data_IF_412172916792
#
_entry.id   IF_412172916792
#
_cell.length_a   1.000
_cell.length_b   1.000
_cell.length_c   1.000
_cell.angle_alpha   90.00
_cell.angle_beta   90.00
_cell.angle_gamma   90.00
#
_symmetry.space_group_name_H-M   'P 1'
#
loop_
_entity.id
_entity.type
_entity.pdbx_description
1 polymer ?
#
# COMPACT_ATOMS: atom_id res chain seq x y z
N UNK A 1 -11.56 8.32 -12.25
CA UNK A 1 -10.36 8.25 -11.27
C UNK A 1 -9.52 7.34 -10.85
N UNK A 2 -8.36 6.69 -11.07
CA UNK A 2 -7.57 5.89 -10.64
C UNK A 2 -6.64 6.26 -8.95
N UNK A 3 -7.21 5.48 -8.11
CA UNK A 3 -6.79 5.13 -6.73
C UNK A 3 -5.78 4.38 -6.50
N UNK A 4 -4.68 4.72 -6.40
CA UNK A 4 -3.71 3.72 -5.81
C UNK A 4 -3.69 3.66 -3.93
N UNK A 5 -3.47 2.24 -3.51
CA UNK A 5 -3.63 1.94 -2.31
C UNK A 5 -2.40 1.49 -1.64
N UNK A 6 -1.72 1.76 -0.51
CA UNK A 6 -0.99 1.46 0.05
C UNK A 6 -1.35 1.13 0.96
N UNK A 7 -1.00 -0.56 1.74
CA UNK A 7 -1.02 -1.07 2.49
C UNK A 7 -0.01 -1.89 3.56
N UNK A 8 0.32 -2.17 5.01
CA UNK A 8 1.10 -2.93 5.53
C UNK A 8 0.48 -4.46 5.28
N UNK A 9 1.36 -5.44 5.24
CA UNK A 9 0.87 -6.91 4.87
C UNK A 9 0.56 -7.36 6.56
N UNK A 10 1.24 -6.40 7.24
CA UNK A 10 0.78 -7.06 8.52
C UNK A 10 -0.43 -7.78 9.13
N UNK A 11 -0.29 -8.91 9.59
CA UNK A 11 -1.71 -9.34 9.60
C UNK A 11 -3.37 -9.34 8.76
N UNK A 12 -2.59 -9.11 7.43
CA UNK A 12 -3.75 -8.86 6.12
C UNK A 12 -4.74 -7.41 6.72
N UNK A 13 -4.77 -7.12 8.37
CA UNK A 13 -6.04 -6.76 8.70
C UNK A 13 -5.97 -5.05 8.02
N UNK A 14 -5.16 -4.72 8.20
CA UNK A 14 -4.43 -3.23 7.01
C UNK A 14 -5.65 -3.50 5.51
N UNK A 15 -4.78 -4.78 4.99
CA UNK A 15 -5.35 -4.88 3.89
C UNK A 15 -7.13 -4.92 3.68
N UNK A 16 -7.73 -5.37 5.14
CA UNK A 16 -8.79 -6.31 4.65
C UNK A 16 -10.06 -4.48 4.85
N UNK A 17 -9.46 -3.75 5.72
CA UNK A 17 -9.92 -2.00 6.22
C UNK A 17 -10.11 -1.69 4.78
N UNK A 18 -8.79 -1.62 4.54
CA UNK A 18 -8.99 -0.89 3.14
C UNK A 18 -9.80 -1.35 1.89
N UNK A 19 -9.64 -2.36 1.90
CA UNK A 19 -10.92 -3.09 0.61
C UNK A 19 -12.22 -2.94 1.26
N UNK A 20 -12.26 -2.44 2.07
CA UNK A 20 -14.32 -2.40 3.10
C UNK A 20 -14.39 -1.17 2.69
N UNK A 21 -13.44 0.05 2.52
CA UNK A 21 -13.50 1.36 2.28
C UNK A 21 -13.70 1.21 0.70
N UNK A 22 -12.78 1.02 -0.28
CA UNK A 22 -12.74 0.47 -1.59
C UNK A 22 -14.03 0.39 -1.92
N UNK A 23 -14.57 -1.19 -1.27
CA UNK A 23 -15.95 -1.64 -1.74
C UNK A 23 -17.20 -0.49 -1.79
N UNK A 24 -17.04 0.40 -0.65
CA UNK A 24 -17.92 1.74 -0.81
C UNK A 24 -17.82 2.08 -2.14
N UNK A 25 -16.51 3.06 -1.97
CA UNK A 25 -16.19 4.08 -3.03
C UNK A 25 -16.98 3.12 -4.58
N UNK A 26 -16.39 2.05 -4.72
CA UNK A 26 -16.17 1.22 -5.97
C UNK A 26 -18.23 1.21 -6.06
N UNK A 27 -18.73 1.45 -5.17
CA UNK A 27 -20.62 1.29 -5.25
C UNK A 27 -20.57 2.92 -5.31
N UNK A 28 -20.47 3.98 -5.01
CA UNK A 28 -20.06 4.91 -5.29
C UNK A 28 -20.22 5.79 -7.18
N UNK A 29 -18.61 5.18 -7.31
CA UNK A 29 -18.03 5.54 -8.61
C UNK A 29 -17.25 4.56 -8.83
N UNK A 30 -18.60 3.79 -9.88
CA UNK A 30 -18.50 2.37 -10.61
C UNK A 30 -17.60 2.28 -11.48
N UNK A 31 -16.66 3.03 -11.84
CA UNK A 31 -15.68 3.31 -13.30
C UNK A 31 -14.66 3.74 -12.21
N UNK A 32 -14.17 3.89 -11.17
CA UNK A 32 -13.12 4.20 -10.24
C UNK A 32 -12.15 3.22 -10.72
N UNK A 33 -10.85 3.05 -11.21
CA UNK A 33 -10.12 2.39 -11.14
C UNK A 33 -8.97 2.15 -9.81
N UNK A 34 -8.71 0.88 -9.61
CA UNK A 34 -8.45 0.70 -8.18
C UNK A 34 -6.82 -0.35 -8.01
N UNK A 35 -5.50 0.45 -7.56
CA UNK A 35 -4.60 -0.48 -7.66
C UNK A 35 -4.19 -0.79 -6.29
N UNK A 36 -4.35 -1.78 -5.71
CA UNK A 36 -3.29 -2.12 -4.78
C UNK A 36 -1.97 -2.45 -4.58
N UNK A 37 -1.62 -1.54 -3.85
CA UNK A 37 0.20 -1.62 -4.04
C UNK A 37 0.65 -2.37 -2.63
N UNK A 38 0.46 -3.46 -2.51
CA UNK A 38 0.90 -4.34 -1.17
C UNK A 38 1.57 -5.83 -1.75
N UNK A 39 2.42 -6.37 -0.78
CA UNK A 39 2.63 -7.24 -1.22
C UNK A 39 1.77 -8.62 -0.62
N UNK A 40 0.50 -8.39 -0.41
CA UNK A 40 -0.74 -9.57 -0.17
C UNK A 40 -1.33 -10.63 -1.21
N UNK A 41 -0.98 -11.54 -0.43
CA UNK A 41 -1.24 -12.75 -1.47
C UNK A 41 -3.11 -12.30 -2.49
N UNK A 42 -3.44 -12.39 -3.61
CA UNK A 42 -3.84 -12.65 -4.45
C UNK A 42 -5.51 -12.86 -4.22
N UNK A 43 -5.41 -13.99 -3.58
CA UNK A 43 -6.77 -14.79 -2.88
C UNK A 43 -7.45 -13.57 -1.95
N UNK A 44 -6.45 -12.90 -1.19
CA UNK A 44 -7.20 -12.10 0.03
C UNK A 44 -8.21 -10.58 -0.77
N UNK A 45 -7.65 -10.52 -2.10
CA UNK A 45 -8.29 -9.32 -2.60
C UNK A 45 -9.58 -9.98 -3.43
N UNK A 46 -9.43 -10.97 -3.93
CA UNK A 46 -11.01 -11.92 -4.62
C UNK A 46 -11.69 -12.45 -3.55
N UNK A 47 -11.73 -12.86 -2.09
CA UNK A 47 -12.73 -12.72 -1.22
C UNK A 47 -13.51 -11.60 -1.02
N UNK A 48 -12.80 -10.31 -0.84
CA UNK A 48 -13.42 -9.50 -0.72
C UNK A 48 -13.92 -8.30 -1.83
N UNK A 49 -13.74 -8.69 -3.09
CA UNK A 49 -13.86 -7.76 -4.23
C UNK A 49 -14.21 -8.80 -5.27
N UNK A 50 -16.06 -8.72 -6.14
CA UNK A 50 -16.30 -8.73 -7.24
C UNK A 50 -15.87 -8.23 -8.49
N UNK A 51 -14.99 -7.11 -8.19
CA UNK A 51 -14.71 -5.87 -9.28
C UNK A 51 -13.23 -6.56 -9.05
N UNK A 52 -12.56 -6.51 -10.07
CA UNK A 52 -11.53 -6.67 -10.93
C UNK A 52 -10.33 -5.46 -9.91
N UNK A 53 -9.46 -5.93 -9.10
CA UNK A 53 -8.41 -4.80 -8.61
C UNK A 53 -7.11 -5.41 -8.91
N UNK A 54 -6.57 -4.30 -9.49
CA UNK A 54 -5.16 -4.54 -10.08
C UNK A 54 -4.13 -4.40 -8.37
N UNK A 55 -3.16 -5.58 -8.71
CA UNK A 55 -2.20 -5.79 -7.68
C UNK A 55 -0.74 -5.88 -8.22
N UNK A 56 -0.12 -4.87 -7.59
CA UNK A 56 1.45 -4.23 -7.61
C UNK A 56 1.89 -4.99 -6.27
N UNK A 57 3.15 -5.31 -6.15
CA UNK A 57 3.70 -6.07 -4.95
C UNK A 57 4.68 -5.25 -4.85
N UNK A 58 4.84 -3.91 -4.50
CA UNK A 58 5.81 -3.04 -4.29
C UNK A 58 5.80 -2.93 -2.63
N UNK A 59 6.44 -2.80 -1.71
CA UNK A 59 6.35 -2.23 0.31
C UNK A 59 6.80 -0.99 0.45
N UNK A 60 6.32 0.10 1.16
CA UNK A 60 6.57 1.19 1.33
C UNK A 60 6.88 0.99 3.07
N UNK A 61 6.17 -0.50 3.46
CA UNK A 61 6.52 -0.38 5.14
C UNK A 61 7.29 -2.25 5.19
N UNK A 62 7.60 -1.88 6.15
CA UNK A 62 8.51 -3.18 6.89
C UNK A 62 7.96 -3.52 7.77
N UNK A 63 6.60 -2.95 8.94
CA UNK A 63 6.66 -3.21 10.22
C UNK A 63 7.05 -4.33 10.63
N UNK A 64 6.22 -5.67 11.05
CA UNK A 64 6.71 -6.64 12.20
C UNK A 64 7.55 -7.54 11.67
N UNK A 65 8.68 -8.22 11.33
CA UNK A 65 9.21 -9.61 10.81
C UNK A 65 8.84 -10.58 11.70
N UNK A 66 7.75 -10.95 11.56
CA UNK A 66 7.23 -12.50 12.10
C UNK A 66 7.11 -13.83 11.71
N UNK A 67 7.44 -14.60 12.15
CA UNK A 67 7.67 -16.07 11.97
C UNK A 67 6.08 -17.03 11.74
N UNK A 68 4.96 -16.46 12.62
CA UNK A 68 3.92 -16.74 12.72
C UNK A 68 3.04 -15.58 13.51
N UNK A 69 2.00 -15.39 13.82
CA UNK A 69 0.81 -14.46 14.07
C UNK A 69 1.17 -13.90 15.22
N UNK A 70 2.02 -14.59 16.55
CA UNK A 70 2.59 -14.65 17.60
C UNK A 70 4.08 -14.11 18.02
N UNK A 71 4.85 -14.67 17.28
CA UNK A 71 6.31 -14.64 17.38
C UNK A 71 6.54 -13.57 16.65
N UNK A 72 6.97 -12.51 17.28
CA UNK A 72 8.28 -11.28 16.42
C UNK A 72 9.78 -11.30 16.74
N UNK A 73 10.09 -11.24 15.51
CA UNK A 73 11.74 -10.91 15.87
C UNK A 73 12.12 -9.66 15.60
N UNK A 74 12.47 -9.06 16.68
CA UNK A 74 12.80 -7.65 17.11
C UNK A 74 14.00 -7.48 16.16
N UNK A 75 15.13 -7.87 16.02
CA UNK A 75 16.52 -8.09 15.65
C UNK A 75 16.15 -7.87 13.63
N UNK A 76 15.23 -8.73 13.01
CA UNK A 76 15.30 -8.71 11.81
C UNK A 76 13.78 -7.70 11.84
N UNK A 77 13.65 -7.11 12.43
CA UNK A 77 12.53 -6.19 12.32
C UNK A 77 13.68 -4.52 12.12
N UNK A 78 14.40 -4.20 13.07
CA UNK A 78 15.21 -3.47 13.51
C UNK A 78 16.48 -2.92 11.69
N UNK A 79 16.87 -4.54 11.59
CA UNK A 79 17.54 -4.38 10.21
C UNK A 79 16.69 -4.03 8.87
N UNK A 80 15.58 -4.59 9.14
CA UNK A 80 14.54 -4.31 7.78
C UNK A 80 14.02 -2.95 7.83
N UNK A 81 13.73 -1.57 8.68
CA UNK A 81 13.54 -0.28 9.16
C UNK A 81 14.78 0.22 8.80
N UNK A 82 16.03 -0.39 9.19
CA UNK A 82 17.54 0.46 8.42
C UNK A 82 17.54 0.06 7.11
N UNK A 83 17.60 -0.91 6.25
CA UNK A 83 17.66 -1.36 5.17
C UNK A 83 16.61 -0.18 4.45
N UNK A 84 15.30 -0.46 5.25
CA UNK A 84 14.19 1.03 4.50
C UNK A 84 14.45 1.96 4.67
N UNK A 85 15.16 2.88 5.45
CA UNK A 85 15.95 3.75 5.91
C UNK A 85 16.83 4.43 4.98
N UNK A 86 17.56 3.21 4.65
CA UNK A 86 19.38 3.79 3.51
C UNK A 86 18.51 3.99 2.35
N UNK A 87 17.38 3.56 2.05
CA UNK A 87 16.73 2.90 0.51
C UNK A 87 15.43 4.40 0.24
N UNK A 88 14.65 4.82 1.31
CA UNK A 88 13.64 5.46 1.14
C UNK A 88 13.45 6.33 -0.07
N UNK A 89 14.84 7.39 -0.05
CA UNK A 89 14.83 8.59 -1.29
C UNK A 89 15.10 8.12 -2.68
N UNK A 90 15.47 6.91 -3.14
CA UNK A 90 15.36 5.77 -3.77
C UNK A 90 13.74 5.05 -4.24
N UNK A 91 13.44 4.78 -3.21
CA UNK A 91 11.87 3.89 -3.32
C UNK A 91 10.94 5.31 -3.48
N UNK A 92 10.75 5.95 -3.13
CA UNK A 92 10.08 7.77 -2.96
C UNK A 92 9.60 8.30 -4.67
N UNK A 93 11.30 8.32 -4.92
CA UNK A 93 11.70 8.66 -6.29
C UNK A 93 10.74 7.72 -7.01
N UNK A 94 11.23 6.39 -7.36
CA UNK A 94 11.09 5.09 -8.20
C UNK A 94 9.41 5.50 -7.70
N UNK A 95 8.83 5.34 -7.46
CA UNK A 95 7.66 5.01 -6.71
C UNK A 95 6.41 6.76 -7.40
N UNK A 96 7.00 7.65 -7.06
CA UNK A 96 6.70 8.86 -7.71
C UNK A 96 6.76 8.94 -9.02
N UNK A 97 7.49 8.29 -9.93
CA UNK A 97 7.67 8.43 -11.11
C UNK A 97 6.79 7.23 -11.55
N UNK A 98 6.61 6.16 -10.88
CA UNK A 98 5.48 5.19 -11.32
C UNK A 98 4.08 5.79 -11.42
N UNK A 99 3.93 6.01 -9.70
CA UNK A 99 2.31 7.05 -10.15
C UNK A 99 1.95 8.02 -11.15
N UNK A 100 2.88 9.00 -11.36
CA UNK A 100 2.96 9.83 -13.00
C UNK A 100 2.44 8.52 -13.76
N UNK A 101 3.48 8.06 -13.83
CA UNK A 101 3.18 7.36 -15.32
C UNK A 101 2.20 6.47 -15.74
N UNK A 102 1.42 5.88 -14.34
CA UNK A 102 0.07 5.37 -14.61
C UNK A 102 -0.95 5.93 -14.14
N UNK A 103 -0.66 7.53 -14.32
CA UNK A 103 -1.89 8.57 -13.89
C UNK A 103 -2.22 8.22 -12.85
N UNK A 104 -2.19 7.76 -11.27
CA UNK A 104 -2.97 8.01 -10.20
C UNK A 104 -3.53 9.41 -10.14
N UNK A 105 -4.41 9.73 -9.91
CA UNK A 105 -5.29 10.98 -9.08
C UNK A 105 -4.74 10.93 -7.25
N UNK A 106 -5.10 9.74 -6.68
CA UNK A 106 -5.49 9.74 -5.78
C UNK A 106 -4.68 8.78 -4.68
N UNK A 107 -4.14 8.75 -4.09
CA UNK A 107 -3.46 7.77 -2.71
C UNK A 107 -3.90 8.03 -1.12
N UNK A 108 -4.81 6.38 -1.14
CA UNK A 108 -4.97 6.20 -0.05
C UNK A 108 -3.91 4.87 0.90
N UNK A 109 -3.61 5.63 1.99
CA UNK A 109 -2.89 5.01 2.71
C UNK A 109 -3.24 4.44 4.43
N UNK A 110 -3.26 3.28 4.47
CA UNK A 110 -3.14 2.83 5.63
C UNK A 110 -1.56 3.04 6.52
N UNK A 111 -1.93 4.19 6.46
CA UNK A 111 -0.18 4.77 7.32
C UNK A 111 1.11 3.85 7.18
N UNK A 112 1.31 3.74 6.27
CA UNK A 112 2.96 3.56 5.42
C UNK A 112 3.63 4.31 6.04
N UNK A 113 4.96 4.15 6.72
CA UNK A 113 5.81 5.14 7.26
C UNK A 113 6.16 6.59 6.20
N UNK A 114 6.29 6.18 4.66
CA UNK A 114 6.95 7.05 3.93
C UNK A 114 5.39 8.17 3.20
N UNK A 115 4.74 7.84 3.77
CA UNK A 115 2.97 8.40 3.05
C UNK A 115 3.21 10.40 2.40
N UNK A 116 3.89 10.56 3.93
CA UNK A 116 3.94 11.90 3.94
C UNK A 116 5.31 12.45 2.49
N UNK A 117 6.20 11.52 2.47
CA UNK A 117 7.64 11.38 1.35
C UNK A 117 6.50 11.20 0.28
N UNK A 118 6.04 10.34 0.18
CA UNK A 118 5.46 9.89 -1.12
C UNK A 118 4.69 11.28 -1.81
N UNK A 119 3.94 11.71 -0.47
CA UNK A 119 2.81 13.36 -1.01
C UNK A 119 3.54 14.23 -1.52
N UNK A 120 4.64 14.24 -0.82
CA UNK A 120 6.25 15.66 -0.97
C UNK A 120 6.64 15.46 -2.81
N UNK A 121 6.85 14.10 -2.96
CA UNK A 121 7.66 13.61 -3.74
C UNK A 121 6.24 13.51 -5.36
N UNK A 122 5.40 12.86 -5.18
CA UNK A 122 4.71 12.83 -5.85
C UNK A 122 3.60 14.39 -6.56
N UNK A 123 2.86 15.01 -5.51
CA UNK A 123 2.36 16.10 -5.46
C UNK A 123 0.57 15.50 -5.51
N UNK A 124 0.73 14.01 -5.05
CA UNK A 124 -0.84 13.98 -5.14
C UNK A 124 -1.59 14.39 -3.76
N UNK A 125 -2.63 14.08 -3.46
CA UNK A 125 -3.30 13.67 -2.37
C UNK A 125 -3.25 12.42 -1.52
N UNK A 126 -2.92 12.78 -0.29
CA UNK A 126 -2.36 10.99 0.39
C UNK A 126 -3.54 11.55 1.58
N UNK A 127 -4.62 10.50 1.57
CA UNK A 127 -5.14 10.59 2.78
C UNK A 127 -4.92 9.20 3.23
N UNK A 128 -5.04 8.76 4.80
CA UNK A 128 -4.65 8.11 5.73
C UNK A 128 -4.58 8.78 6.84
#
# INVERSE_FOLDING_TARGET
MKLCLYSSVHGYGHTTRLLAVVQQLLALEPKAEIILNSPVPEWLVAVHSKKAISIRRQSLDVGLVQSDSFTTNIEKTLESIHDLQANTAHLIAEEAKWLAAEKVDLILGDIPPLAGALQAASGLPVWG
#
